data_IF_338170572375
#
_entry.id   IF_338170572375
#
_cell.length_a   1.000
_cell.length_b   1.000
_cell.length_c   1.000
_cell.angle_alpha   90.00
_cell.angle_beta   90.00
_cell.angle_gamma   90.00
#
_symmetry.space_group_name_H-M   'P 1'
#
loop_
_entity.id
_entity.type
_entity.pdbx_description
1 polymer ?
#
# COMPACT_ATOMS: atom_id res chain seq x y z
N UNK A 1 -30.60 -2.86 -13.17
CA UNK A 1 -30.05 -3.55 -11.99
C UNK A 1 -28.72 -3.78 -12.34
N UNK A 2 -28.33 -4.09 -13.49
CA UNK A 2 -26.71 -3.78 -13.60
C UNK A 2 -26.00 -2.51 -12.53
N UNK A 3 -26.23 -1.34 -13.08
CA UNK A 3 -26.19 -0.22 -12.51
C UNK A 3 -25.92 0.01 -10.67
N UNK A 4 -26.75 -0.83 -10.28
CA UNK A 4 -27.11 -0.86 -9.07
C UNK A 4 -26.29 -1.75 -8.05
N UNK A 5 -26.30 -3.45 -9.31
CA UNK A 5 -25.85 -4.24 -8.60
C UNK A 5 -24.22 -3.85 -8.72
N UNK A 6 -23.72 -3.08 -9.33
CA UNK A 6 -22.18 -2.00 -9.29
C UNK A 6 -21.86 -1.47 -8.09
N UNK A 7 -22.81 -0.64 -7.81
CA UNK A 7 -23.05 0.27 -6.86
C UNK A 7 -22.67 -0.34 -5.56
N UNK A 8 -23.71 -1.28 -5.22
CA UNK A 8 -23.19 -1.68 -4.09
C UNK A 8 -22.58 -2.82 -4.07
N UNK A 9 -21.91 -3.24 -4.67
CA UNK A 9 -20.32 -4.35 -4.63
C UNK A 9 -19.40 -3.38 -4.80
N UNK A 10 -19.38 -2.12 -5.01
CA UNK A 10 -18.25 -1.17 -4.72
C UNK A 10 -18.51 -0.48 -3.19
N UNK A 11 -19.29 -0.13 -2.73
CA UNK A 11 -19.76 0.31 -1.77
C UNK A 11 -19.30 -0.82 -0.84
N UNK A 12 -19.47 -1.88 -0.90
CA UNK A 12 -19.05 -3.01 -0.25
C UNK A 12 -17.65 -3.48 -0.21
N UNK A 13 -17.38 -3.18 -1.08
CA UNK A 13 -15.81 -3.13 -1.18
C UNK A 13 -15.13 -1.81 -0.76
N UNK A 14 -15.27 -0.52 -0.65
CA UNK A 14 -14.74 0.54 0.26
C UNK A 14 -14.79 0.07 1.51
N UNK A 15 -16.27 -0.53 2.09
CA UNK A 15 -16.71 -0.79 3.26
C UNK A 15 -15.75 -1.88 4.14
N UNK A 16 -16.10 -2.85 3.21
CA UNK A 16 -14.57 -3.81 3.55
C UNK A 16 -13.27 -3.33 3.64
N UNK A 17 -12.71 -2.79 2.64
CA UNK A 17 -11.31 -2.49 2.82
C UNK A 17 -11.29 -1.04 3.75
N UNK A 18 -11.90 0.07 4.55
CA UNK A 18 -11.80 1.23 5.25
C UNK A 18 -12.23 0.40 6.59
N UNK A 19 -12.96 -0.83 7.06
CA UNK A 19 -12.72 -1.32 8.27
C UNK A 19 -11.77 -2.64 8.41
N UNK A 20 -11.36 -3.08 7.73
CA UNK A 20 -10.20 -4.07 7.96
C UNK A 20 -8.76 -3.04 7.59
N UNK A 21 -8.42 -2.18 6.97
CA UNK A 21 -7.00 -1.12 7.24
C UNK A 21 -7.31 -0.43 8.01
N UNK A 22 -8.40 -0.17 8.84
CA UNK A 22 -8.92 0.91 10.43
C UNK A 22 -8.07 -0.31 10.94
N UNK A 23 -8.49 -1.40 11.66
CA UNK A 23 -8.64 -2.68 12.28
C UNK A 23 -6.84 -2.94 12.01
N UNK A 24 -6.25 -3.33 10.52
CA UNK A 24 -4.78 -3.74 10.57
C UNK A 24 -3.92 -2.63 11.73
N UNK A 25 -4.74 -1.06 11.54
CA UNK A 25 -3.70 0.07 11.85
C UNK A 25 -3.68 0.03 13.50
N UNK A 26 -4.80 -0.26 13.89
CA UNK A 26 -5.54 0.34 15.30
C UNK A 26 -4.73 -1.40 15.85
N UNK A 27 -4.40 -2.31 15.57
CA UNK A 27 -3.98 -3.69 15.46
C UNK A 27 -2.31 -3.04 15.99
N UNK A 28 -1.88 -2.53 15.03
CA UNK A 28 -0.59 -2.53 14.84
C UNK A 28 -0.12 -2.15 16.48
N UNK A 29 -0.60 -0.62 16.99
CA UNK A 29 -1.06 0.32 17.80
C UNK A 29 -1.14 -0.80 19.26
N UNK A 30 -2.16 -1.89 19.17
CA UNK A 30 -2.67 -2.51 20.35
C UNK A 30 -1.56 -3.39 20.68
N UNK A 31 -0.85 -4.37 19.29
CA UNK A 31 0.54 -5.00 19.56
C UNK A 31 1.49 -4.29 20.37
N UNK A 32 1.93 -3.14 19.97
CA UNK A 32 2.39 -2.18 20.28
C UNK A 32 2.78 -2.44 22.15
N UNK A 33 1.46 -2.11 22.45
CA UNK A 33 0.86 -1.58 23.49
C UNK A 33 1.45 -2.85 24.19
N UNK A 34 0.50 -4.36 24.01
CA UNK A 34 0.82 -5.24 24.45
C UNK A 34 2.55 -5.77 24.78
N UNK A 35 3.47 -5.17 23.68
CA UNK A 35 4.86 -5.69 24.03
C UNK A 35 5.69 -4.65 24.80
N UNK A 36 4.74 -3.48 25.12
CA UNK A 36 5.69 -2.63 26.42
C UNK A 36 4.38 -3.18 27.60
N UNK A 37 3.92 -3.48 27.72
CA UNK A 37 2.90 -4.09 29.09
C UNK A 37 3.86 -5.35 29.46
N UNK A 38 4.58 -6.06 28.57
CA UNK A 38 5.51 -7.42 28.41
C UNK A 38 6.91 -7.37 28.73
N UNK A 39 7.40 -5.81 28.89
CA UNK A 39 8.26 -5.37 29.07
C UNK A 39 9.61 -5.80 27.95
N UNK A 40 8.87 -5.83 26.82
CA UNK A 40 9.56 -6.80 25.80
C UNK A 40 10.93 -5.44 25.03
N UNK A 41 11.76 -6.00 24.53
CA UNK A 41 12.81 -5.47 23.87
C UNK A 41 12.43 -4.67 22.69
N UNK A 42 12.94 -3.15 23.03
CA UNK A 42 12.62 -2.11 21.84
C UNK A 42 12.69 -2.59 20.64
N UNK A 43 13.56 -3.45 20.24
CA UNK A 43 13.30 -3.52 18.44
C UNK A 43 12.51 -4.63 18.08
N UNK A 44 11.67 -4.87 19.16
CA UNK A 44 10.24 -5.93 18.89
C UNK A 44 9.15 -5.18 18.23
N UNK A 45 9.49 -3.88 18.65
CA UNK A 45 8.17 -3.23 18.18
C UNK A 45 8.03 -2.25 16.45
N UNK A 46 9.46 -2.31 16.17
CA UNK A 46 9.52 -2.19 14.31
C UNK A 46 9.80 -3.39 13.76
N UNK A 47 10.23 -4.47 14.43
CA UNK A 47 9.85 -6.38 14.26
C UNK A 47 8.41 -6.59 13.83
N UNK A 48 7.38 -6.01 14.47
CA UNK A 48 6.09 -6.66 14.46
C UNK A 48 5.60 -5.63 12.34
N UNK A 49 6.31 -4.74 12.32
CA UNK A 49 6.17 -4.57 10.96
C UNK A 49 6.67 -5.56 9.78
N UNK A 50 7.95 -5.92 10.27
CA UNK A 50 8.62 -6.88 9.71
C UNK A 50 7.31 -8.15 9.09
N UNK A 51 7.03 -9.02 10.68
CA UNK A 51 6.58 -9.58 10.43
C UNK A 51 5.09 -9.58 9.65
N UNK A 52 4.69 -8.60 9.47
CA UNK A 52 3.31 -7.72 8.88
C UNK A 52 3.73 -7.99 7.01
N UNK A 53 4.64 -7.73 6.96
CA UNK A 53 5.43 -7.71 5.21
C UNK A 53 5.72 -8.76 4.77
N UNK A 54 6.41 -9.20 5.85
CA UNK A 54 6.88 -10.93 5.45
C UNK A 54 6.20 -11.76 4.68
N UNK A 55 5.00 -12.07 5.32
CA UNK A 55 4.21 -13.11 4.24
C UNK A 55 3.71 -12.11 2.75
N UNK A 56 3.64 -10.96 2.40
CA UNK A 56 3.78 -10.54 0.71
C UNK A 56 4.45 -11.04 -0.06
N UNK A 57 5.76 -11.30 0.64
CA UNK A 57 6.68 -12.06 -0.38
C UNK A 57 6.42 -13.48 -0.37
N UNK A 58 6.32 -14.38 0.99
CA UNK A 58 6.13 -15.30 1.12
C UNK A 58 5.08 -16.13 0.24
N UNK A 59 4.11 -15.63 0.27
CA UNK A 59 2.69 -15.98 -0.44
C UNK A 59 2.48 -15.63 -1.26
N UNK A 60 3.44 -14.56 -2.07
CA UNK A 60 2.90 -13.65 -3.67
C UNK A 60 2.20 -14.67 -4.21
N UNK A 61 3.28 -16.12 -4.76
CA UNK A 61 2.64 -16.98 -5.97
C UNK A 61 1.57 -17.45 -6.07
N UNK A 62 0.90 -17.49 -4.46
CA UNK A 62 -0.30 -18.33 -3.59
C UNK A 62 -1.47 -17.39 -3.83
N UNK A 63 -1.32 -16.20 -3.10
CA UNK A 63 -2.11 -15.26 -3.07
C UNK A 63 -2.87 -14.53 -4.17
N UNK A 64 -2.04 -14.27 -5.54
CA UNK A 64 -3.01 -14.01 -6.68
C UNK A 64 -3.38 -15.38 -7.48
N UNK A 65 -2.98 -16.40 -7.06
CA UNK A 65 -3.85 -17.72 -8.03
C UNK A 65 -5.24 -18.15 -6.70
N UNK A 66 -4.57 -17.60 -5.57
CA UNK A 66 -6.37 -17.80 -4.97
C UNK A 66 -6.79 -17.14 -4.80
N UNK A 67 -6.71 -15.85 -5.43
CA UNK A 67 -7.26 -14.37 -5.62
C UNK A 67 -8.53 -14.89 -7.04
N UNK A 68 -7.47 -15.19 -8.06
CA UNK A 68 -8.07 -15.58 -9.08
C UNK A 68 -8.74 -16.81 -9.72
N UNK A 69 -8.84 -17.74 -8.70
CA UNK A 69 -9.55 -19.16 -8.73
C UNK A 69 -11.03 -18.94 -7.70
N UNK A 70 -11.02 -18.33 -6.64
CA UNK A 70 -12.15 -17.97 -5.82
C UNK A 70 -12.68 -16.62 -5.89
N UNK A 71 -14.03 -16.82 -5.87
CA UNK A 71 -15.07 -15.27 -6.10
C UNK A 71 -14.29 -14.65 -4.64
N UNK A 72 -13.57 -13.36 -5.19
CA UNK A 72 -12.80 -12.22 -4.48
C UNK A 72 -13.39 -11.47 -3.36
N UNK A 73 -14.64 -11.38 -3.31
CA UNK A 73 -15.41 -11.21 -1.99
C UNK A 73 -15.49 -12.66 -1.01
N UNK A 74 -15.36 -13.54 -1.50
CA UNK A 74 -14.89 -15.05 -0.44
C UNK A 74 -13.37 -14.72 -0.05
N UNK A 75 -12.54 -14.61 -0.92
CA UNK A 75 -10.99 -14.57 -0.50
C UNK A 75 -11.16 -13.45 0.67
N UNK A 76 -11.61 -12.22 0.37
CA UNK A 76 -12.03 -11.04 1.08
C UNK A 76 -12.04 -11.33 2.72
N UNK A 77 -13.54 -12.39 2.28
CA UNK A 77 -14.23 -12.70 4.17
C UNK A 77 -12.57 -13.84 4.00
N UNK A 78 -13.10 -14.61 3.69
CA UNK A 78 -11.43 -15.59 4.55
C UNK A 78 -10.46 -15.21 5.28
N UNK A 79 -9.73 -14.04 4.73
CA UNK A 79 -8.95 -13.27 4.63
C UNK A 79 -9.00 -12.41 6.14
N UNK A 80 -10.04 -12.03 6.46
CA UNK A 80 -10.38 -11.14 7.29
C UNK A 80 -10.91 -12.39 8.79
N UNK A 81 -11.09 -13.44 8.54
CA UNK A 81 -11.11 -14.38 9.23
C UNK A 81 -9.86 -14.79 9.99
N UNK A 82 -8.94 -15.30 9.04
CA UNK A 82 -7.32 -15.31 9.30
C UNK A 82 -6.80 -14.19 10.14
N UNK A 83 -7.28 -12.66 9.77
CA UNK A 83 -7.36 -11.61 10.68
C UNK A 83 -7.33 -11.62 12.19
N UNK A 84 -8.88 -12.13 12.02
CA UNK A 84 -9.64 -12.30 13.01
C UNK A 84 -8.63 -13.98 14.27
N UNK A 85 -8.81 -14.59 13.14
CA UNK A 85 -7.37 -15.28 14.59
C UNK A 85 -6.27 -15.04 14.96
N UNK A 86 -5.53 -14.06 14.06
CA UNK A 86 -4.25 -13.47 14.98
C UNK A 86 -4.77 -12.41 16.13
N UNK A 87 -5.92 -12.30 15.90
CA UNK A 87 -6.58 -11.31 17.24
C UNK A 87 -6.77 -12.50 18.66
N UNK A 88 -7.31 -13.16 18.02
CA UNK A 88 -7.68 -14.38 18.80
C UNK A 88 -6.25 -15.09 19.43
N UNK A 89 -5.21 -15.37 18.73
CA UNK A 89 -3.95 -15.62 18.88
C UNK A 89 -3.28 -14.25 20.62
N UNK A 90 -3.58 -13.04 19.89
CA UNK A 90 -2.89 -12.07 20.88
C UNK A 90 -3.78 -12.33 22.30
N UNK A 91 -5.50 -12.43 22.09
CA UNK A 91 -5.81 -12.75 23.54
C UNK A 91 -6.02 -13.73 24.15
N UNK A 92 -5.05 -15.38 23.27
CA UNK A 92 -4.53 -16.45 24.29
C UNK A 92 -3.47 -16.14 24.18
N UNK A 93 -2.52 -14.89 24.73
CA UNK A 93 -1.17 -14.90 25.20
C UNK A 93 -0.51 -15.41 23.90
N UNK A 94 -0.37 -15.51 23.37
CA UNK A 94 0.63 -15.86 22.06
C UNK A 94 1.60 -14.43 21.96
N UNK A 95 2.72 -14.60 21.69
CA UNK A 95 3.62 -14.24 21.18
C UNK A 95 3.50 -12.84 19.89
N UNK A 96 3.03 -11.33 20.73
CA UNK A 96 2.69 -10.46 19.68
C UNK A 96 3.16 -10.56 18.17
N UNK A 97 4.62 -10.77 18.03
CA UNK A 97 5.34 -10.46 16.29
C UNK A 97 4.54 -11.91 15.42
N UNK A 98 4.64 -13.50 15.92
CA UNK A 98 3.53 -14.34 15.55
C UNK A 98 2.42 -13.81 15.59
N UNK A 99 1.68 -13.49 16.34
CA UNK A 99 0.28 -13.37 15.94
C UNK A 99 0.16 -12.33 15.30
N UNK A 100 0.94 -10.92 15.51
CA UNK A 100 0.26 -10.34 14.11
C UNK A 100 1.17 -10.67 12.86
N UNK A 101 1.73 -11.52 12.75
CA UNK A 101 2.21 -12.13 11.33
C UNK A 101 1.31 -12.96 10.74
N UNK A 102 0.67 -13.40 11.33
CA UNK A 102 -0.57 -14.30 11.26
C UNK A 102 -1.64 -13.10 10.47
N UNK A 103 -2.19 -11.75 10.96
CA UNK A 103 -2.66 -10.92 10.32
C UNK A 103 -1.97 -10.31 9.16
N UNK A 104 -0.70 -10.23 8.85
CA UNK A 104 -0.20 -10.25 8.03
C UNK A 104 -0.20 -11.32 6.78
N UNK A 105 -0.13 -12.58 6.91
CA UNK A 105 -0.70 -13.22 6.35
C UNK A 105 -1.89 -13.25 5.53
N UNK A 106 -3.37 -12.92 6.71
CA UNK A 106 -4.70 -12.39 5.98
C UNK A 106 -4.37 -11.40 5.20
N UNK A 107 -3.65 -10.33 5.23
CA UNK A 107 -3.49 -8.94 4.54
C UNK A 107 -2.63 -9.59 3.29
N UNK A 108 -1.96 -9.98 3.15
CA UNK A 108 -1.07 -9.86 2.02
C UNK A 108 -2.21 -11.76 0.82
N UNK A 109 -2.78 -12.05 1.57
CA UNK A 109 -3.63 -12.65 0.73
C UNK A 109 -5.26 -11.79 0.18
N UNK A 110 -5.15 -10.94 0.64
CA UNK A 110 -6.64 -10.07 0.94
C UNK A 110 -6.06 -8.91 -0.35
N UNK A 111 -4.71 -8.45 -0.20
CA UNK A 111 -4.50 -7.34 -1.80
C UNK A 111 -4.52 -7.60 -3.03
N UNK A 112 -4.83 -9.04 -3.48
CA UNK A 112 -5.01 -9.13 -4.50
C UNK A 112 -6.28 -9.67 -5.28
N UNK A 113 -7.34 -10.08 -3.97
CA UNK A 113 -8.73 -9.82 -4.65
C UNK A 113 -8.96 -8.65 -4.38
N UNK A 114 -8.81 -8.05 -3.29
CA UNK A 114 -9.00 -5.98 -2.97
C UNK A 114 -8.92 -4.96 -4.78
N UNK A 115 -7.49 -5.46 -5.19
CA UNK A 115 -7.52 -4.68 -6.18
C UNK A 115 -8.16 -5.21 -7.83
N UNK A 116 -7.69 -6.39 -7.43
CA UNK A 116 -7.97 -7.51 -8.70
C UNK A 116 -9.95 -7.34 -9.43
N UNK A 117 -10.90 -7.05 -8.42
CA UNK A 117 -11.55 -6.99 -8.63
C UNK A 117 -12.42 -5.84 -9.09
N UNK A 118 -11.55 -4.44 -9.43
CA UNK A 118 -11.89 -3.11 -9.89
C UNK A 118 -11.40 -3.33 -11.25
N UNK A 119 -10.80 -3.94 -12.08
CA UNK A 119 -10.94 -3.95 -13.39
C UNK A 119 -12.01 -5.18 -13.79
N UNK A 120 -12.43 -6.18 -12.91
CA UNK A 120 -13.85 -6.62 -13.30
C UNK A 120 -15.31 -5.73 -12.68
N UNK A 121 -15.06 -5.20 -12.06
CA UNK A 121 -16.00 -4.02 -11.81
C UNK A 121 -16.17 -2.66 -13.16
N UNK A 122 -15.45 -2.24 -13.53
CA UNK A 122 -15.34 -0.85 -13.99
C UNK A 122 -14.72 -1.03 -15.08
N UNK A 123 -15.65 -0.21 -16.31
CA UNK A 123 -14.70 -0.45 -17.54
C UNK A 123 -13.09 0.67 -17.40
N UNK A 124 -12.55 0.59 -18.06
CA UNK A 124 -11.19 0.96 -18.14
C UNK A 124 -10.93 2.58 -17.62
N UNK A 125 -11.81 3.77 -18.65
CA UNK A 125 -12.61 4.93 -17.87
C UNK A 125 -12.90 5.24 -16.64
N UNK A 126 -13.46 4.06 -15.51
CA UNK A 126 -13.68 4.56 -14.62
C UNK A 126 -12.90 4.02 -13.74
N UNK A 127 -11.65 3.00 -13.92
CA UNK A 127 -10.41 2.58 -13.35
C UNK A 127 -9.59 3.48 -12.28
N UNK A 128 -9.17 4.82 -12.74
CA UNK A 128 -8.55 5.78 -11.78
C UNK A 128 -9.04 6.51 -10.72
N UNK A 129 -11.35 6.42 -10.69
CA UNK A 129 -11.65 7.16 -9.88
C UNK A 129 -11.88 5.64 -9.21
N UNK A 130 -12.10 4.52 -9.31
CA UNK A 130 -12.60 3.47 -8.41
C UNK A 130 -10.90 3.11 -7.59
N UNK A 131 -9.54 3.32 -8.17
CA UNK A 131 -8.27 3.48 -7.29
C UNK A 131 -8.43 4.51 -6.54
N UNK A 132 -8.62 5.52 -6.70
CA UNK A 132 -8.74 6.98 -5.91
C UNK A 132 -9.45 7.03 -4.88
N UNK A 133 -10.95 6.41 -4.94
CA UNK A 133 -11.53 5.90 -3.84
C UNK A 133 -11.16 5.14 -2.57
N UNK A 134 -10.73 4.14 -3.83
CA UNK A 134 -9.94 2.34 -2.65
C UNK A 134 -8.42 3.07 -1.46
N UNK A 135 -7.93 4.20 -2.33
CA UNK A 135 -6.63 4.75 -1.97
C UNK A 135 -7.06 5.79 -0.63
N UNK A 136 -8.41 7.03 -0.78
CA UNK A 136 -8.62 7.93 0.63
C UNK A 136 -9.07 7.16 1.06
N UNK A 137 -9.95 5.95 1.40
CA UNK A 137 -10.28 4.95 2.18
C UNK A 137 -9.21 4.44 2.89
N UNK A 138 -8.59 4.15 2.25
CA UNK A 138 -6.87 3.36 2.70
C UNK A 138 -6.18 4.51 3.79
N UNK A 139 -6.20 5.65 3.03
CA UNK A 139 -5.74 6.47 4.24
C UNK A 139 -6.32 7.07 4.97
N UNK A 140 -7.51 7.00 5.03
CA UNK A 140 -8.50 7.70 6.13
C UNK A 140 -8.48 6.46 7.29
N UNK A 141 -8.26 5.38 6.62
CA UNK A 141 -8.64 3.98 7.66
C UNK A 141 -7.57 3.91 8.49
N UNK A 142 -6.24 4.45 7.87
CA UNK A 142 -4.96 4.22 8.82
C UNK A 142 -5.07 5.39 9.48
N UNK A 143 -5.10 6.31 9.44
CA UNK A 143 -4.84 7.87 10.19
C UNK A 143 -5.79 7.25 11.30
N UNK A 144 -7.34 7.19 11.29
CA UNK A 144 -8.62 7.09 11.87
C UNK A 144 -8.42 5.42 12.78
N UNK A 145 -7.26 4.94 12.29
CA UNK A 145 -7.13 3.35 13.15
C UNK A 145 -5.97 3.81 14.02
N UNK A 146 -4.96 4.48 13.73
CA UNK A 146 -3.82 4.76 14.68
C UNK A 146 -4.28 5.13 15.74
N UNK A 147 -5.08 6.98 15.27
CA UNK A 147 -5.95 7.15 16.33
C UNK A 147 -6.55 6.22 17.36
N UNK A 148 -7.30 5.41 16.96
CA UNK A 148 -8.38 4.52 17.24
C UNK A 148 -7.56 3.33 18.20
N UNK A 149 -6.35 3.21 17.86
CA UNK A 149 -5.84 1.85 18.55
C UNK A 149 -4.97 2.71 19.98
N UNK A 150 -4.21 4.11 19.30
CA UNK A 150 -3.92 4.87 20.66
C UNK A 150 -4.83 5.31 21.34
N UNK A 151 -6.05 5.66 21.27
CA UNK A 151 -7.38 6.17 22.19
C UNK A 151 -7.68 4.96 23.44
N UNK A 152 -7.47 3.99 22.38
CA UNK A 152 -7.45 2.32 23.07
C UNK A 152 -6.53 1.87 24.20
N UNK A 153 -5.51 2.54 24.26
CA UNK A 153 -4.45 1.79 25.18
C UNK A 153 -4.03 2.47 26.19
N UNK A 154 -5.05 4.37 25.61
CA UNK A 154 -4.22 5.22 26.76
C UNK A 154 -4.56 4.80 28.14
N UNK A 155 -3.41 5.45 29.04
CA UNK A 155 -4.32 5.28 30.44
C UNK A 155 -5.55 6.31 30.49
N UNK A 156 -6.39 5.96 31.32
CA UNK A 156 -7.65 6.06 31.56
C UNK A 156 -8.71 6.57 30.55
N UNK A 157 -8.57 5.11 29.47
CA UNK A 157 -9.91 5.03 28.48
C UNK A 157 -10.90 4.72 29.41
N UNK A 158 -11.99 5.71 28.94
CA UNK A 158 -13.31 5.27 29.19
C UNK A 158 -13.53 3.84 28.47
N UNK A 159 -12.88 3.31 27.88
CA UNK A 159 -13.15 1.64 27.65
C UNK A 159 -13.71 1.00 28.49
N UNK A 160 -15.07 0.26 27.90
CA UNK A 160 -15.43 -0.93 29.37
C UNK A 160 -14.14 -1.36 29.21
N UNK A 161 -13.85 -2.48 30.73
CA UNK A 161 -12.30 -3.02 30.83
C UNK A 161 -13.08 -4.70 31.08
N UNK A 162 -13.44 -5.34 29.58
CA UNK A 162 -13.79 -6.57 29.94
C UNK A 162 -12.57 -7.50 30.63
N UNK A 163 -11.41 -7.04 30.30
CA UNK A 163 -10.12 -7.96 30.43
C UNK A 163 -9.18 -7.01 31.62
N UNK A 164 -8.56 -7.51 31.81
CA UNK A 164 -7.57 -6.88 32.76
C UNK A 164 -6.12 -6.03 32.41
N UNK A 165 -5.83 -6.42 30.65
CA UNK A 165 -5.11 -5.72 30.35
C UNK A 165 -5.46 -4.68 28.98
N UNK A 166 -5.08 -3.27 29.34
CA UNK A 166 -5.36 -2.43 27.77
C UNK A 166 -5.43 -2.73 26.72
N UNK A 167 -4.60 -3.39 26.77
CA UNK A 167 -3.82 -3.90 24.88
C UNK A 167 -5.21 -5.02 24.61
N UNK A 168 -5.65 -6.21 25.76
CA UNK A 168 -6.18 -6.84 25.30
C UNK A 168 -7.63 -6.68 25.10
N UNK A 169 -7.76 -5.44 25.63
CA UNK A 169 -9.52 -4.61 25.43
C UNK A 169 -9.67 -4.00 24.02
N UNK A 170 -8.02 -3.25 23.81
CA UNK A 170 -8.52 -2.80 22.66
C UNK A 170 -8.15 -4.04 21.30
N UNK A 171 -7.64 -5.32 21.48
CA UNK A 171 -7.47 -6.65 20.73
C UNK A 171 -8.82 -6.87 20.36
N UNK A 172 -9.82 -6.78 21.32
CA UNK A 172 -10.89 -7.51 21.25
C UNK A 172 -11.82 -6.47 20.62
N UNK A 173 -11.88 -4.65 20.51
CA UNK A 173 -13.03 -3.76 20.01
C UNK A 173 -12.04 -4.24 18.76
N UNK A 174 -11.21 -3.91 18.64
CA UNK A 174 -10.34 -4.37 16.92
C UNK A 174 -11.47 -5.30 16.01
N UNK A 175 -10.94 -7.07 16.91
CA UNK A 175 -11.52 -8.02 16.17
C UNK A 175 -13.27 -7.43 15.64
N UNK A 176 -14.09 -6.57 16.28
CA UNK A 176 -15.31 -6.28 15.82
C UNK A 176 -15.53 -5.68 14.99
N UNK A 177 -14.07 -5.17 14.51
CA UNK A 177 -13.58 -4.21 12.99
C UNK A 177 -13.53 -5.16 11.84
N UNK A 178 -12.64 -6.14 12.25
CA UNK A 178 -12.47 -7.34 11.23
C UNK A 178 -13.77 -7.87 10.96
N UNK A 179 -14.40 -8.15 12.05
CA UNK A 179 -15.80 -8.93 11.99
C UNK A 179 -16.79 -8.67 10.96
N UNK A 180 -16.90 -6.80 11.47
CA UNK A 180 -17.93 -5.77 10.08
C UNK A 180 -16.75 -6.07 8.73
N UNK A 181 -15.74 -6.21 8.39
CA UNK A 181 -15.16 -5.93 7.19
C UNK A 181 -15.68 -7.46 6.28
N UNK A 182 -15.65 -8.20 7.57
CA UNK A 182 -16.09 -9.72 7.05
C UNK A 182 -17.58 -9.92 6.33
N UNK A 183 -18.19 -9.09 6.86
CA UNK A 183 -19.50 -9.24 6.98
C UNK A 183 -19.68 -8.11 5.32
N UNK A 184 -19.14 -7.04 5.34
CA UNK A 184 -19.19 -6.18 4.38
C UNK A 184 -18.38 -7.46 2.47
N UNK A 185 -17.16 -7.67 2.93
CA UNK A 185 -17.02 -8.53 2.44
C UNK A 185 -17.63 -9.85 1.57
N UNK A 186 -18.46 -9.98 2.52
CA UNK A 186 -19.35 -11.44 2.11
C UNK A 186 -20.20 -10.72 1.13
N UNK A 187 -20.55 -9.36 1.83
CA UNK A 187 -21.75 -9.16 0.84
C UNK A 187 -21.00 -8.42 -1.04
N UNK A 188 -19.96 -9.01 -1.31
CA UNK A 188 -19.80 -8.29 -2.43
C UNK A 188 -20.35 -9.79 -3.49
N UNK A 189 -21.32 -9.36 -4.55
CA UNK A 189 -21.73 -9.67 -5.41
C UNK A 189 -20.35 -10.50 -6.11
N UNK A 190 -20.99 -12.36 -6.30
CA UNK A 190 -20.20 -12.91 -7.18
C UNK A 190 -19.38 -12.30 -8.48
N UNK A 191 -18.43 -12.34 -8.73
CA UNK A 191 -18.24 -12.03 -9.96
C UNK A 191 -18.08 -13.72 -10.65
N UNK A 192 -18.54 -13.25 -11.89
CA UNK A 192 -18.45 -14.38 -13.22
C UNK A 192 -17.05 -14.74 -13.53
N UNK A 193 -16.29 -14.12 -12.88
CA UNK A 193 -14.70 -14.32 -13.88
C UNK A 193 -14.11 -15.05 -13.14
N UNK A 194 -14.15 -16.66 -13.62
CA UNK A 194 -13.48 -17.74 -12.85
C UNK A 194 -12.53 -17.77 -14.04
N UNK A 195 -10.93 -17.73 -13.10
CA UNK A 195 -9.80 -18.67 -14.22
C UNK A 195 -10.25 -20.25 -13.63
N UNK A 196 -10.14 -20.52 -14.94
CA UNK A 196 -10.18 -21.73 -14.78
C UNK A 196 -8.90 -23.03 -14.35
N UNK A 197 -8.24 -22.05 -14.00
CA UNK A 197 -6.90 -22.72 -13.85
C UNK A 197 -6.77 -23.24 -12.40
N UNK A 198 -7.25 -24.79 -12.25
CA UNK A 198 -6.71 -25.18 -10.98
C UNK A 198 -5.63 -24.86 -9.81
N UNK A 199 -6.42 -24.33 -8.52
CA UNK A 199 -4.70 -24.62 -8.02
C UNK A 199 -4.01 -25.79 -8.19
N UNK A 200 -3.17 -25.54 -8.77
CA UNK A 200 -2.21 -26.68 -9.43
C UNK A 200 -1.22 -26.77 -8.02
N UNK A 201 0.15 -28.01 -8.17
CA UNK A 201 0.81 -28.11 -7.24
C UNK A 201 1.94 -26.95 -6.99
N UNK A 202 2.43 -26.99 -5.99
CA UNK A 202 2.98 -25.03 -5.63
C UNK A 202 3.98 -25.28 -6.72
N UNK A 203 5.11 -26.29 -7.04
CA UNK A 203 5.88 -25.53 -7.90
C UNK A 203 5.27 -25.08 -9.17
N UNK A 204 4.25 -25.23 -9.77
CA UNK A 204 3.82 -24.84 -11.01
C UNK A 204 3.41 -23.39 -10.75
N UNK A 205 2.59 -23.32 -9.07
CA UNK A 205 2.39 -21.68 -8.93
C UNK A 205 3.39 -21.16 -8.93
N UNK A 206 4.47 -21.18 -8.80
CA UNK A 206 5.93 -20.73 -8.58
C UNK A 206 6.21 -20.35 -9.64
N UNK A 207 6.38 -21.44 -10.84
CA UNK A 207 6.52 -21.22 -12.28
C UNK A 207 5.92 -20.45 -12.90
N UNK A 208 4.27 -20.40 -13.09
CA UNK A 208 3.56 -19.23 -12.86
C UNK A 208 3.71 -17.65 -12.51
N UNK A 209 3.90 -17.77 -11.76
CA UNK A 209 4.18 -16.28 -10.78
C UNK A 209 5.14 -15.84 -11.67
N UNK A 210 6.54 -16.64 -11.76
CA UNK A 210 7.80 -16.17 -12.41
C UNK A 210 7.67 -15.51 -13.66
N UNK A 211 6.79 -16.26 -14.25
CA UNK A 211 5.92 -16.29 -15.87
C UNK A 211 5.43 -14.63 -16.04
N UNK A 212 4.36 -14.06 -14.71
CA UNK A 212 3.62 -13.54 -14.66
C UNK A 212 4.85 -12.65 -14.26
N UNK A 213 5.68 -12.29 -13.50
CA UNK A 213 6.89 -11.06 -13.34
C UNK A 213 7.53 -10.55 -14.69
N UNK A 214 7.91 -11.60 -15.28
CA UNK A 214 9.04 -12.01 -16.69
C UNK A 214 7.97 -10.86 -17.75
N UNK A 215 6.25 -11.59 -17.71
CA UNK A 215 5.76 -10.53 -18.79
C UNK A 215 5.13 -9.26 -18.83
N UNK A 216 5.45 -9.20 -17.27
CA UNK A 216 4.37 -7.42 -16.95
C UNK A 216 6.09 -6.99 -16.71
N UNK A 217 7.04 -7.17 -16.62
CA UNK A 217 8.06 -6.41 -16.80
C UNK A 217 8.80 -6.32 -18.03
N UNK A 218 8.72 -7.39 -19.29
CA UNK A 218 8.51 -7.12 -20.63
C UNK A 218 7.60 -6.04 -21.09
N UNK A 219 6.83 -6.26 -20.61
CA UNK A 219 5.15 -5.08 -21.41
C UNK A 219 5.84 -3.69 -21.03
N UNK A 220 5.59 -3.21 -22.31
CA UNK A 220 6.27 -1.46 -22.27
C UNK A 220 5.61 -0.39 -21.00
N UNK A 221 3.99 -0.56 -21.22
CA UNK A 221 3.40 -0.01 -20.05
C UNK A 221 3.22 -0.81 -18.48
N UNK A 222 3.23 -1.88 -18.93
CA UNK A 222 3.63 -2.71 -17.53
C UNK A 222 5.05 -2.99 -16.76
N UNK A 223 6.15 -2.70 -17.51
CA UNK A 223 7.71 -2.17 -17.02
C UNK A 223 7.05 -1.22 -16.36
N UNK A 224 6.70 -0.16 -17.08
CA UNK A 224 6.88 1.45 -16.91
C UNK A 224 5.77 1.87 -15.34
N UNK A 225 4.60 1.27 -15.24
CA UNK A 225 3.89 1.21 -14.08
C UNK A 225 4.48 0.18 -13.23
N UNK A 226 5.09 -0.65 -13.17
CA UNK A 226 5.40 -1.33 -12.36
C UNK A 226 6.29 -1.36 -11.63
N UNK A 227 7.51 -0.25 -12.50
CA UNK A 227 8.78 -0.01 -11.62
C UNK A 227 8.30 1.25 -10.95
N UNK A 228 7.26 2.49 -11.55
CA UNK A 228 7.07 3.50 -10.76
C UNK A 228 6.01 3.15 -9.48
N UNK A 229 5.20 2.06 -9.86
CA UNK A 229 4.65 1.76 -7.93
C UNK A 229 5.47 1.42 -7.16
N UNK A 230 6.52 0.22 -7.86
CA UNK A 230 8.08 -0.17 -6.64
C UNK A 230 8.21 0.44 -6.22
N UNK A 231 9.09 1.61 -7.29
CA UNK A 231 9.58 2.40 -6.72
C UNK A 231 8.87 3.89 -5.76
N UNK A 232 7.50 4.31 -5.77
CA UNK A 232 6.60 4.63 -5.33
C UNK A 232 6.23 4.41 -4.15
N UNK A 233 6.40 3.32 -3.43
CA UNK A 233 6.16 2.32 -2.25
C UNK A 233 7.35 2.16 -1.70
N UNK A 234 8.66 1.93 -2.28
CA UNK A 234 10.08 1.97 -1.20
C UNK A 234 10.16 3.24 -1.07
N UNK A 235 10.11 4.04 -1.53
CA UNK A 235 10.60 5.59 -1.69
C UNK A 235 9.13 6.44 -0.28
N UNK A 236 7.94 5.37 -0.32
CA UNK A 236 7.05 6.18 0.58
C UNK A 236 7.60 5.57 2.22
N UNK A 237 7.60 4.20 1.95
CA UNK A 237 8.29 3.72 3.04
C UNK A 237 9.78 4.27 4.32
N UNK A 238 10.13 4.67 3.30
CA UNK A 238 11.47 5.17 3.58
C UNK A 238 11.36 6.27 4.22
N UNK A 239 10.58 7.48 3.45
CA UNK A 239 10.45 8.99 3.78
C UNK A 239 9.46 9.09 4.96
N UNK A 240 8.83 8.01 5.09
CA UNK A 240 8.00 7.94 6.79
C UNK A 240 9.20 8.49 7.63
N UNK A 241 10.13 7.77 7.98
CA UNK A 241 11.03 7.35 8.88
C UNK A 241 11.84 8.73 8.88
N UNK A 242 12.27 8.85 7.62
CA UNK A 242 12.99 10.13 7.45
C UNK A 242 12.53 11.75 7.94
N UNK A 243 11.26 11.55 7.56
CA UNK A 243 10.46 13.23 7.85
C UNK A 243 10.96 13.14 9.77
N UNK A 244 10.65 11.78 9.93
CA UNK A 244 10.81 11.93 11.64
C UNK A 244 12.03 12.40 12.25
N UNK A 245 13.10 11.89 11.38
CA UNK A 245 14.44 11.60 11.77
C UNK A 245 15.07 13.19 11.13
N UNK A 246 14.36 13.94 10.57
CA UNK A 246 14.55 15.43 9.77
C UNK A 246 14.13 16.30 10.81
N UNK A 247 12.79 16.22 10.95
CA UNK A 247 12.01 16.76 11.59
C UNK A 247 12.79 17.11 13.00
N UNK A 248 13.06 16.43 13.69
CA UNK A 248 13.71 16.23 14.95
C UNK A 248 15.27 17.06 15.05
N UNK A 249 16.13 16.68 13.77
CA UNK A 249 17.12 17.27 13.57
C UNK A 249 17.37 19.11 13.07
N UNK A 250 16.74 18.93 12.12
CA UNK A 250 16.20 19.84 11.13
C UNK A 250 15.62 21.21 11.88
N UNK A 251 14.65 20.82 12.37
CA UNK A 251 13.51 21.85 12.63
C UNK A 251 13.26 21.51 14.26
N UNK A 252 14.22 20.48 15.31
CA UNK A 252 13.93 20.72 16.35
C UNK A 252 12.97 20.26 17.37
N UNK A 253 12.00 19.70 16.58
CA UNK A 253 10.95 19.46 16.91
C UNK A 253 10.68 18.16 17.67
N UNK A 254 9.91 17.44 18.74
CA UNK A 254 9.90 16.46 19.25
C UNK A 254 9.16 15.49 18.61
N UNK A 255 9.39 13.81 19.09
CA UNK A 255 9.05 13.37 17.86
C UNK A 255 7.12 12.96 18.02
N UNK A 256 6.61 13.83 18.69
CA UNK A 256 5.22 13.47 19.07
C UNK A 256 4.45 14.62 17.67
N UNK A 257 5.55 16.21 18.00
CA UNK A 257 5.34 17.15 16.51
C UNK A 257 5.55 16.46 15.39
N UNK A 258 6.50 15.92 15.22
CA UNK A 258 7.08 15.40 13.92
C UNK A 258 5.89 14.71 13.03
N UNK A 259 5.56 13.84 14.23
CA UNK A 259 4.73 12.62 13.73
C UNK A 259 3.62 13.63 13.27
N UNK A 260 2.99 14.60 13.50
CA UNK A 260 1.96 15.33 13.26
C UNK A 260 2.49 15.67 11.48
N UNK A 261 3.30 16.07 11.09
CA UNK A 261 3.61 16.57 9.92
C UNK A 261 3.64 15.27 8.66
N UNK A 262 3.19 14.07 8.94
CA UNK A 262 3.04 13.05 8.23
C UNK A 262 1.68 12.92 8.07
N UNK A 263 0.71 13.93 8.81
CA UNK A 263 -0.35 14.47 8.60
C UNK A 263 -0.74 14.82 7.43
N UNK A 264 -0.09 16.20 7.16
CA UNK A 264 0.33 16.61 6.00
C UNK A 264 0.40 16.23 4.88
N UNK A 265 1.20 15.21 4.70
CA UNK A 265 1.44 13.95 3.44
C UNK A 265 0.64 13.07 3.23
N UNK A 266 -0.49 12.58 4.59
CA UNK A 266 -1.54 11.85 4.03
C UNK A 266 -2.82 12.72 3.73
N UNK A 267 -2.86 13.89 4.14
CA UNK A 267 -3.85 14.63 3.64
C UNK A 267 -3.72 15.09 2.44
N UNK A 268 -2.47 15.69 1.79
CA UNK A 268 -2.24 15.91 0.70
C UNK A 268 -2.65 14.78 -0.77
N UNK A 269 -1.84 13.67 -0.13
CA UNK A 269 -2.54 12.06 -0.76
C UNK A 269 -3.64 12.05 -1.21
N UNK A 270 -4.82 12.27 0.26
CA UNK A 270 -6.24 12.26 -0.06
C UNK A 270 -6.32 13.47 -1.10
N UNK A 271 -6.10 14.24 -1.10
CA UNK A 271 -6.29 15.93 -1.80
C UNK A 271 -5.95 15.66 -3.80
N UNK A 272 -4.54 14.59 -3.76
CA UNK A 272 -4.13 14.38 -4.84
C UNK A 272 -4.97 13.37 -5.94
N UNK A 273 -5.14 12.13 -4.63
CA UNK A 273 -6.21 11.03 -5.27
C UNK A 273 -7.48 11.67 -6.00
N UNK A 274 -7.92 12.55 -4.99
CA UNK A 274 -9.56 13.25 -5.35
C UNK A 274 -8.97 14.02 -6.93
N UNK A 275 -8.26 14.45 -6.69
CA UNK A 275 -7.76 15.81 -8.28
C UNK A 275 -7.15 14.68 -9.18
N UNK A 276 -6.55 13.19 -9.64
CA UNK A 276 -6.64 12.01 -10.54
C UNK A 276 -7.67 11.69 -10.29
N UNK A 277 -8.47 11.32 -9.81
CA UNK A 277 -10.19 11.09 -10.14
C UNK A 277 -11.09 11.47 -11.20
N UNK A 278 -11.10 13.19 -10.97
CA UNK A 278 -11.60 14.17 -11.80
C UNK A 278 -11.55 14.37 -12.35
N UNK A 279 -9.72 14.60 -12.90
CA UNK A 279 -8.68 14.91 -13.76
C UNK A 279 -7.84 14.37 -14.98
N UNK A 280 -7.78 12.98 -14.02
CA UNK A 280 -6.77 12.18 -14.99
C UNK A 280 -7.91 11.23 -15.56
N UNK A 281 -7.41 11.22 -16.82
CA UNK A 281 -8.08 9.68 -17.58
C UNK A 281 -7.06 8.55 -17.82
N UNK A 282 -7.31 7.44 -17.69
CA UNK A 282 -6.11 6.17 -18.18
C UNK A 282 -4.81 6.83 -18.78
N UNK A 283 -5.81 7.01 -20.29
CA UNK A 283 -4.83 7.30 -21.62
C UNK A 283 -3.63 8.25 -21.03
N UNK A 284 -3.67 8.85 -20.31
CA UNK A 284 -3.02 10.57 -20.08
C UNK A 284 -2.13 10.27 -18.62
N UNK A 285 -2.30 8.75 -18.56
CA UNK A 285 -1.40 8.29 -16.94
C UNK A 285 -0.13 8.58 -17.25
N UNK A 286 0.83 8.23 -18.73
CA UNK A 286 2.18 7.98 -18.86
C UNK A 286 2.30 10.09 -18.96
N UNK A 287 1.64 10.89 -19.39
CA UNK A 287 2.15 12.05 -19.17
C UNK A 287 2.09 13.00 -18.12
N UNK A 288 2.09 11.96 -16.69
CA UNK A 288 2.33 12.13 -15.17
C UNK A 288 3.68 11.72 -14.53
N UNK A 289 4.38 11.21 -15.76
CA UNK A 289 5.76 10.78 -15.23
C UNK A 289 6.71 11.63 -14.46
N UNK A 290 6.65 13.21 -15.08
CA UNK A 290 7.18 13.85 -14.91
C UNK A 290 6.54 14.33 -13.23
N UNK A 291 5.71 13.92 -12.67
CA UNK A 291 5.34 14.57 -11.47
C UNK A 291 6.39 13.86 -10.62
N UNK A 292 6.50 12.44 -10.75
CA UNK A 292 7.48 11.83 -10.15
C UNK A 292 9.20 12.12 -9.95
N UNK A 293 9.54 12.73 -10.95
CA UNK A 293 10.74 14.08 -10.83
C UNK A 293 10.91 14.95 -9.58
N UNK A 294 9.35 15.89 -9.76
CA UNK A 294 9.26 16.31 -8.92
C UNK A 294 8.61 15.98 -7.18
N UNK A 295 8.40 14.93 -7.24
CA UNK A 295 8.38 14.78 -6.04
C UNK A 295 9.80 14.34 -5.33
N UNK A 296 10.72 13.75 -6.18
CA UNK A 296 12.03 13.63 -5.83
C UNK A 296 13.20 15.14 -5.53
N UNK A 297 12.56 16.07 -6.24
CA UNK A 297 13.09 17.51 -6.44
C UNK A 297 12.37 18.04 -5.06
N UNK A 298 11.85 18.27 -4.64
CA UNK A 298 10.46 18.33 -3.64
C UNK A 298 11.46 17.78 -2.34
N UNK A 299 11.80 16.45 -2.32
CA UNK A 299 12.21 16.04 -1.06
C UNK A 299 13.78 16.69 -1.19
N UNK A 300 14.35 17.02 -1.86
CA UNK A 300 15.66 17.64 -2.17
C UNK A 300 15.04 18.82 -1.59
N UNK A 301 14.03 19.84 -1.29
CA UNK A 301 13.82 21.49 -0.85
C UNK A 301 13.34 21.09 0.36
N UNK A 302 13.49 20.32 0.83
CA UNK A 302 12.94 19.72 2.11
C UNK A 302 14.45 20.44 3.28
N UNK A 303 15.63 19.80 2.62
CA UNK A 303 17.45 20.60 2.95
C UNK A 303 17.25 21.91 3.33
N UNK A 304 16.73 22.96 2.75
CA UNK A 304 16.40 24.33 2.79
C UNK A 304 15.43 24.55 3.71
N UNK A 305 14.25 24.05 4.29
CA UNK A 305 13.74 24.51 5.02
C UNK A 305 14.06 24.45 6.70
N UNK A 306 13.79 25.16 7.48
CA UNK A 306 14.03 25.92 8.61
C UNK A 306 12.61 26.01 9.60
N UNK A 307 11.48 26.14 8.98
CA UNK A 307 10.19 26.92 9.25
C UNK A 307 8.81 25.42 9.55
N UNK A 308 8.37 25.39 10.31
CA UNK A 308 7.40 24.00 10.47
C UNK A 308 6.12 23.84 9.30
N UNK A 309 6.29 25.12 9.49
CA UNK A 309 4.51 25.93 8.34
C UNK A 309 5.46 25.64 6.97
N UNK A 310 6.15 25.98 6.55
CA UNK A 310 6.85 25.51 5.19
C UNK A 310 7.30 24.35 4.92
N UNK A 311 7.75 23.21 6.20
CA UNK A 311 7.77 22.36 6.21
C UNK A 311 6.26 21.15 6.15
N UNK A 312 5.46 21.58 6.65
CA UNK A 312 4.02 21.21 6.39
C UNK A 312 3.01 21.63 5.09
N UNK A 313 3.68 22.53 4.93
CA UNK A 313 3.25 23.08 3.21
C UNK A 313 3.86 22.08 2.17
N UNK A 314 5.65 22.33 1.85
CA UNK A 314 5.79 21.16 1.22
C UNK A 314 5.72 19.96 1.84
N UNK A 315 5.35 19.31 2.59
CA UNK A 315 5.22 17.81 2.91
C UNK A 315 3.58 17.49 2.49
N UNK A 316 2.85 18.91 2.60
CA UNK A 316 1.51 18.53 1.79
C UNK A 316 1.48 18.27 0.36
N UNK A 317 2.30 19.17 -0.37
CA UNK A 317 2.61 18.89 -1.94
C UNK A 317 2.76 18.11 -2.10
N UNK A 318 3.90 17.50 -1.51
CA UNK A 318 4.41 16.12 -1.60
C UNK A 318 3.76 14.98 -1.81
N UNK A 319 2.92 14.94 -0.73
CA UNK A 319 0.97 14.35 -0.83
C UNK A 319 0.84 14.35 -1.81
N UNK A 320 0.12 15.78 -2.08
CA UNK A 320 -1.11 16.07 -3.36
C UNK A 320 -0.21 15.09 -4.41
N UNK A 321 1.03 15.67 -4.87
CA UNK A 321 1.73 14.50 -5.86
C UNK A 321 2.12 13.21 -6.18
N UNK A 322 2.19 12.94 -4.68
CA UNK A 322 2.09 11.43 -4.70
C UNK A 322 0.89 10.58 -4.57
N UNK A 323 -0.12 11.50 -4.62
CA UNK A 323 -1.98 10.91 -4.41
C UNK A 323 -2.47 11.00 -6.24
N UNK A 324 -1.81 12.19 -6.95
CA UNK A 324 -2.12 12.47 -8.09
C UNK A 324 -1.07 11.53 -9.25
N UNK A 325 -0.16 11.05 -8.45
CA UNK A 325 0.78 10.42 -9.65
C UNK A 325 0.34 8.74 -9.22
N UNK A 326 0.30 8.50 -7.95
CA UNK A 326 0.19 7.03 -7.77
C UNK A 326 -1.70 6.10 -8.29
N UNK A 327 -2.07 6.86 -7.95
CA UNK A 327 -3.93 6.36 -8.07
C UNK A 327 -3.36 6.05 -10.09
N UNK A 328 -3.38 7.00 -10.71
CA UNK A 328 -3.47 6.75 -11.82
C UNK A 328 -2.51 5.56 -12.69
N UNK A 329 -1.31 5.25 -11.87
CA UNK A 329 -0.24 3.88 -12.46
C UNK A 329 -0.56 2.86 -12.09
N UNK A 330 -1.53 2.67 -10.63
CA UNK A 330 -2.28 1.97 -10.27
C UNK A 330 -3.21 0.71 -11.14
N UNK A 331 -3.64 2.15 -11.82
CA UNK A 331 -5.44 1.77 -12.70
C UNK A 331 -4.43 1.49 -13.81
N UNK A 332 -3.71 1.95 -14.64
CA UNK A 332 -2.69 1.44 -15.76
C UNK A 332 -1.92 -0.21 -15.64
N UNK A 333 -1.82 -0.06 -14.07
CA UNK A 333 -1.11 -1.55 -14.13
C UNK A 333 -2.45 -2.69 -13.88
N UNK A 334 -3.49 -1.99 -13.68
CA UNK A 334 -3.89 -3.35 -13.01
C UNK A 334 -5.00 -3.05 -14.49
N UNK A 335 -5.21 -2.53 -15.32
CA UNK A 335 -6.08 -2.31 -16.68
C UNK A 335 -4.65 -3.51 -17.86
N UNK A 336 -3.52 -3.17 -17.74
CA UNK A 336 -2.45 -3.69 -18.48
C UNK A 336 -2.32 -5.23 -17.91
N UNK A 337 -2.45 -5.19 -16.97
CA UNK A 337 -2.33 -6.39 -16.06
C UNK A 337 -3.63 -7.58 -16.66
N UNK A 338 -4.47 -6.95 -16.56
CA UNK A 338 -5.88 -7.62 -16.95
C UNK A 338 -5.82 -7.96 -18.49
N UNK A 339 -5.32 -7.08 -19.00
CA UNK A 339 -4.86 -7.67 -20.67
C UNK A 339 -4.06 -8.69 -21.04
N UNK A 340 -2.68 -8.62 -20.57
CA UNK A 340 -2.02 -9.48 -20.17
C UNK A 340 -1.76 -11.37 -19.22
N UNK A 341 -2.80 -11.29 -18.26
CA UNK A 341 -2.71 -11.96 -17.38
C UNK A 341 -4.22 -12.08 -17.02
N UNK A 342 -3.87 -13.08 -15.36
CA UNK A 342 -5.22 -12.69 -14.49
C UNK A 342 -4.91 -11.38 -13.74
N UNK A 343 -5.94 -10.94 -13.15
CA UNK A 343 -6.02 -10.03 -12.11
C UNK A 343 -5.24 -9.81 -11.06
N UNK A 344 -6.06 -10.92 -10.42
CA UNK A 344 -4.91 -11.57 -8.99
C UNK A 344 -3.77 -11.89 -9.11
N UNK A 345 -3.19 -12.67 -10.16
CA UNK A 345 -1.83 -12.25 -10.51
C UNK A 345 -1.07 -11.18 -10.74
N UNK A 346 -1.79 -10.47 -11.67
CA UNK A 346 -0.88 -8.44 -11.93
C UNK A 346 -0.82 -8.36 -10.26
N UNK A 347 -1.46 -8.31 -9.67
CA UNK A 347 -1.39 -7.58 -8.02
C UNK A 347 -0.12 -8.19 -7.37
N UNK A 348 -0.83 -9.73 -7.18
CA UNK A 348 0.43 -10.75 -6.75
C UNK A 348 1.90 -9.96 -6.70
N UNK A 349 2.51 -9.71 -8.43
CA UNK A 349 3.59 -8.98 -8.86
C UNK A 349 3.64 -7.55 -8.51
N UNK A 350 2.57 -7.33 -8.68
CA UNK A 350 2.91 -5.52 -8.12
C UNK A 350 3.19 -5.67 -6.55
N UNK A 351 2.46 -6.35 -5.75
CA UNK A 351 3.14 -6.22 -4.21
C UNK A 351 4.49 -6.89 -3.68
N UNK A 352 4.39 -8.17 -4.42
CA UNK A 352 6.10 -8.49 -4.33
C UNK A 352 6.86 -7.41 -4.64
N UNK A 353 7.14 -6.86 -6.11
CA UNK A 353 8.05 -6.05 -6.13
C UNK A 353 7.78 -4.79 -4.91
N UNK A 354 7.14 -4.40 -4.69
CA UNK A 354 6.40 -2.93 -3.94
C UNK A 354 7.07 -3.36 -2.25
N UNK A 355 6.65 -4.29 -1.97
CA UNK A 355 7.09 -4.79 -1.03
C UNK A 355 8.49 -5.13 -0.51
N UNK A 356 9.06 -5.88 -1.59
CA UNK A 356 11.15 -5.76 -1.98
C UNK A 356 11.61 -4.33 -2.23
N UNK A 357 10.55 -3.51 -2.75
CA UNK A 357 11.44 -2.30 -3.17
C UNK A 357 11.42 -1.46 -1.26
N UNK A 358 10.44 -1.45 -0.45
CA UNK A 358 10.24 -1.02 0.31
C UNK A 358 11.43 -1.83 1.31
N UNK A 359 11.51 -2.87 1.41
CA UNK A 359 12.17 -3.58 2.02
C UNK A 359 14.12 -3.36 1.71
N UNK A 360 14.17 -3.20 0.97
CA UNK A 360 15.68 -2.51 0.22
C UNK A 360 15.54 -1.47 0.52
N UNK A 361 14.93 -0.34 0.22
CA UNK A 361 15.27 0.90 0.37
C UNK A 361 15.28 1.34 2.13
N UNK A 362 14.53 0.57 2.94
CA UNK A 362 14.29 0.33 4.23
C UNK A 362 15.19 0.28 5.19
N UNK A 363 16.11 -0.52 4.39
CA UNK A 363 17.65 -1.62 4.50
C UNK A 363 18.75 -0.92 4.43
N UNK A 364 18.73 -0.51 3.09
CA UNK A 364 19.85 0.71 2.90
C UNK A 364 19.83 2.17 3.97
N UNK A 365 18.17 2.48 4.17
CA UNK A 365 18.11 3.71 5.14
C UNK A 365 18.80 3.21 6.54
N UNK A 366 18.21 1.71 6.89
CA UNK A 366 18.88 1.33 8.05
C UNK A 366 20.21 1.78 8.50
N UNK A 367 21.17 0.43 7.05
CA UNK A 367 22.50 0.98 7.03
C UNK A 367 23.74 2.10 7.08
N UNK A 368 22.63 2.88 6.43
CA UNK A 368 22.91 4.50 6.63
C UNK A 368 23.08 5.43 7.71
N UNK A 369 21.85 4.96 8.71
CA UNK A 369 21.97 5.31 10.15
C UNK A 369 22.77 4.30 10.95
N UNK A 370 23.17 2.94 11.20
CA UNK A 370 24.06 2.48 11.65
C UNK A 370 25.27 3.16 11.33
N UNK A 371 25.55 3.28 10.24
CA UNK A 371 27.20 4.34 10.00
C UNK A 371 27.46 5.79 10.35
N UNK A 372 25.91 5.96 11.04
CA UNK A 372 26.15 7.58 11.39
C UNK A 372 26.38 8.28 10.50
N UNK A 373 25.40 8.30 9.44
CA UNK A 373 25.45 9.19 8.08
C UNK A 373 24.61 10.52 8.63
N UNK A 374 24.89 11.90 8.14
CA UNK A 374 24.13 13.08 8.56
C UNK A 374 22.58 12.76 7.92
N UNK A 375 21.55 12.93 9.08
CA UNK A 375 20.41 12.86 8.24
C UNK A 375 20.48 13.85 7.08
N UNK A 376 20.94 15.47 6.85
CA UNK A 376 21.03 16.43 5.74
C UNK A 376 21.52 14.88 4.60
N UNK A 377 22.65 14.51 4.12
CA UNK A 377 23.19 13.65 3.59
C UNK A 377 22.73 11.91 3.07
N UNK A 378 21.64 12.03 4.23
CA UNK A 378 19.97 10.87 3.94
C UNK A 378 19.01 11.46 2.91
N UNK A 379 18.78 12.55 3.61
CA UNK A 379 18.01 13.73 2.59
C UNK A 379 18.34 13.48 1.46
N UNK A 380 19.62 14.09 1.19
CA UNK A 380 20.12 14.72 -0.21
C UNK A 380 20.14 13.61 -0.79
N UNK A 381 20.56 12.59 -0.72
CA UNK A 381 20.95 10.84 -1.20
C UNK A 381 19.40 10.33 -1.52
N UNK A 382 18.56 10.52 -1.09
CA UNK A 382 17.08 9.63 -0.92
C UNK A 382 16.67 10.42 -2.03
N UNK A 383 16.38 12.33 -1.79
CA UNK A 383 16.11 12.98 -2.88
C UNK A 383 16.97 12.49 -4.59
N UNK A 384 18.05 12.67 -4.45
CA UNK A 384 18.92 12.52 -5.75
C UNK A 384 18.23 11.30 -6.45
N UNK A 385 18.52 10.05 -5.22
CA UNK A 385 17.83 8.74 -5.98
C UNK A 385 16.48 8.69 -6.67
N UNK A 386 15.64 9.28 -6.12
CA UNK A 386 14.40 9.07 -6.60
C UNK A 386 14.53 10.16 -7.49
N UNK A 387 14.66 10.96 -7.98
CA UNK A 387 14.76 12.19 -9.02
C UNK A 387 15.63 11.15 -10.20
N UNK A 388 16.31 11.06 -9.77
CA UNK A 388 17.44 9.84 -11.05
C UNK A 388 16.50 8.65 -11.52
N UNK A 389 16.43 8.01 -10.61
CA UNK A 389 15.20 7.10 -10.71
C UNK A 389 13.86 6.96 -12.11
N UNK A 390 13.42 8.38 -11.52
CA UNK A 390 12.26 8.62 -12.03
C UNK A 390 12.54 9.03 -13.61
N UNK A 391 13.73 10.17 -13.70
CA UNK A 391 14.49 10.61 -15.22
C UNK A 391 14.66 9.05 -15.78
N UNK A 392 15.32 8.28 -15.12
CA UNK A 392 15.20 6.91 -16.12
C UNK A 392 14.21 6.58 -16.39
N UNK A 393 13.13 6.46 -15.98
CA UNK A 393 11.55 6.08 -16.42
C UNK A 393 11.34 6.48 -17.44
N UNK A 394 11.54 7.98 -17.47
CA UNK A 394 10.77 9.11 -18.07
C UNK A 394 11.47 8.90 -19.74
N UNK A 395 13.05 8.76 -19.29
CA UNK A 395 14.08 8.32 -20.64
C UNK A 395 13.66 7.08 -21.42
N UNK A 396 13.24 5.73 -20.26
CA UNK A 396 12.99 4.58 -20.78
C UNK A 396 11.06 5.18 -21.94
N UNK A 397 10.88 5.60 -21.35
CA UNK A 397 9.41 5.66 -21.84
C UNK A 397 9.14 6.75 -23.17
N UNK A 398 9.98 7.73 -23.67
CA UNK A 398 10.57 8.38 -24.23
C UNK A 398 11.34 7.13 -25.16
N UNK A 399 12.26 6.61 -25.62
CA UNK A 399 12.72 5.52 -26.16
C UNK A 399 11.99 4.23 -26.58
N UNK A 400 10.84 3.75 -25.57
CA UNK A 400 9.66 3.14 -26.15
C UNK A 400 8.71 3.94 -27.13
N UNK A 401 8.02 4.72 -26.77
CA UNK A 401 7.73 5.46 -27.67
C UNK A 401 7.90 6.07 -29.10
N UNK A 402 9.76 6.33 -28.83
CA UNK A 402 9.90 6.22 -30.26
C UNK A 402 9.71 5.21 -31.11
N UNK A 403 10.43 3.91 -30.48
CA UNK A 403 10.14 2.69 -31.42
C UNK A 403 8.85 2.48 -32.07
N UNK A 404 8.28 2.75 -31.08
CA UNK A 404 6.55 2.42 -31.54
C UNK A 404 6.37 3.16 -32.97
N UNK A 405 6.46 4.48 -32.74
CA UNK A 405 6.19 5.62 -33.71
C UNK A 405 7.28 4.78 -35.45
N UNK A 406 8.44 4.85 -35.20
CA UNK A 406 9.01 4.29 -35.91
C UNK A 406 8.62 3.33 -36.57
N UNK A 407 8.09 2.28 -36.00
CA UNK A 407 7.27 0.42 -36.42
C UNK A 407 6.26 1.04 -37.01
N UNK A 408 5.74 1.85 -36.75
CA UNK A 408 3.51 2.54 -37.46
C UNK A 408 4.35 2.90 -38.45
N UNK A 409 5.58 3.71 -38.48
CA UNK A 409 6.09 4.93 -39.78
C UNK A 409 5.94 3.82 -41.28
N UNK A 410 7.01 2.82 -40.91
CA UNK A 410 7.40 1.20 -41.99
C UNK A 410 6.59 0.52 -41.86
N UNK A 411 5.45 0.53 -41.39
CA UNK A 411 4.23 -0.20 -41.52
C UNK A 411 3.23 0.40 -42.37
N UNK A 412 3.04 2.15 -42.97
CA UNK A 412 1.82 2.32 -43.51
C UNK A 412 2.56 2.87 -44.84
N UNK A 413 3.67 2.43 -45.01
CA UNK A 413 4.51 2.31 -46.24
C UNK A 413 4.64 0.90 -47.51
N UNK A 414 3.61 -0.08 -46.94
CA UNK A 414 3.42 -1.35 -47.18
C UNK A 414 1.52 -1.36 -47.93
#
# INVERSE_FOLDING_TARGET
VLAWVRQRAFFSLVAAQFFSSLADSALLIAAIGLLLEQHAAGWMAPALRVFFYFPYLLLAAFAGAVADYFPKGRVMFGTNLVKLGGCALLLAQVHPLFAYGVVGFGAAAYSPAKYGILPELFAPAALVGANAWIEVSTVVSILLGVGLGSFLIAPGSTVPHLLAAPAANATLLISVLYGIAAVFAAAIPHSTARAVVPIAHPWRLLREFRRALCVLWRDPQGQISLAVTSLFWGASATLQFLILSWAAQALGLPLAEAALLQIAVALGMVLGAMAAARWISLHRTLRLLPTGVAIGVAVLLMTLVTQVWVAATLLLVIGVLAGLFIVPMNALLQHRGQALMHAGQTIAVQNFNENMASLAMLAVYGVLLYLDAPISAIVIGFGVFVTLAMLLIVARHGVIRYRLSAVSACGSVR
#
